data_IF_318687693632
#
_entry.id   IF_318687693632
#
_cell.length_a   1.000
_cell.length_b   1.000
_cell.length_c   1.000
_cell.angle_alpha   90.00
_cell.angle_beta   90.00
_cell.angle_gamma   90.00
#
_symmetry.space_group_name_H-M   'P 1'
#
loop_
_entity.id
_entity.type
_entity.pdbx_description
1 polymer ?
#
# COMPACT_ATOMS: atom_id res chain seq x y z
N UNK A 1 -5.97 -0.35 1.29
CA UNK A 1 -5.05 0.31 -0.15
C UNK A 1 -5.39 -0.71 -1.44
N UNK A 2 -4.87 0.10 -2.68
CA UNK A 2 -5.57 -0.93 -3.65
C UNK A 2 -3.80 -1.11 -4.62
N UNK A 3 -3.79 -2.55 -4.93
CA UNK A 3 -2.30 -2.52 -6.01
C UNK A 3 -3.36 -3.14 -7.71
N UNK A 4 -2.61 -2.46 -8.62
CA UNK A 4 -3.18 -2.44 -9.64
C UNK A 4 -1.92 -2.96 -10.63
N UNK A 5 -1.69 -4.24 -11.32
CA UNK A 5 -0.76 -4.81 -11.95
C UNK A 5 -1.18 -5.56 -13.11
N UNK A 6 -0.05 -5.85 -14.21
CA UNK A 6 -0.48 -6.37 -15.32
C UNK A 6 -0.04 -7.62 -15.54
N UNK A 7 0.66 -8.25 -14.44
CA UNK A 7 1.45 -9.84 -14.10
C UNK A 7 0.68 -10.64 -13.90
N UNK A 8 0.42 -11.81 -14.83
CA UNK A 8 -0.90 -12.24 -14.46
C UNK A 8 -0.34 -13.15 -13.15
N UNK A 9 -1.44 -13.17 -12.47
CA UNK A 9 -1.53 -13.57 -11.27
C UNK A 9 -3.10 -14.51 -11.28
N UNK A 10 -2.87 -15.93 -10.74
CA UNK A 10 -4.14 -16.51 -9.77
C UNK A 10 -4.99 -15.79 -8.83
N UNK A 11 -5.94 -16.37 -8.22
CA UNK A 11 -6.62 -15.76 -7.34
C UNK A 11 -5.73 -16.17 -6.07
N UNK A 12 -5.05 -16.84 -5.71
CA UNK A 12 -4.07 -17.44 -4.61
C UNK A 12 -2.96 -16.47 -4.17
N UNK A 13 -2.21 -16.24 -5.37
CA UNK A 13 -1.21 -15.32 -6.35
C UNK A 13 -1.55 -13.93 -5.74
N UNK A 14 -2.93 -13.26 -6.04
CA UNK A 14 -3.47 -11.98 -5.72
C UNK A 14 -3.67 -12.07 -4.17
N UNK A 15 -4.28 -13.14 -3.33
CA UNK A 15 -4.00 -12.79 -1.84
C UNK A 15 -3.20 -12.79 -1.60
N UNK A 16 -2.13 -13.86 -1.60
CA UNK A 16 -0.66 -13.67 -1.56
C UNK A 16 0.05 -12.04 -1.55
N UNK A 17 0.00 -11.61 -2.81
CA UNK A 17 0.73 -10.59 -2.95
C UNK A 17 0.17 -9.24 -2.42
N UNK A 18 -1.29 -9.17 -1.86
CA UNK A 18 -1.97 -8.42 -1.17
C UNK A 18 -1.60 -8.46 0.41
N UNK A 19 -1.52 -9.61 0.94
CA UNK A 19 -0.99 -9.67 2.17
C UNK A 19 0.68 -9.38 2.51
N UNK A 20 1.60 -10.09 1.49
CA UNK A 20 2.56 -9.38 1.67
C UNK A 20 3.11 -7.99 1.51
N UNK A 21 2.16 -7.29 0.92
CA UNK A 21 1.93 -6.07 0.75
C UNK A 21 1.60 -4.93 2.36
N UNK A 22 1.16 -5.83 3.01
CA UNK A 22 0.95 -4.92 4.27
C UNK A 22 2.15 -4.99 5.17
N UNK A 23 3.52 -4.87 4.36
CA UNK A 23 4.62 -4.90 5.16
C UNK A 23 4.98 -3.35 4.95
N UNK A 24 4.41 -2.96 3.56
CA UNK A 24 4.24 -1.05 3.47
C UNK A 24 3.76 -0.81 4.20
N UNK A 25 2.56 -0.95 4.91
CA UNK A 25 2.05 -0.40 6.38
C UNK A 25 2.87 -0.75 8.01
N UNK A 26 3.71 -1.53 7.75
CA UNK A 26 4.35 -1.35 9.35
C UNK A 26 5.75 -0.73 8.56
N UNK A 27 5.97 -0.35 7.40
CA UNK A 27 7.52 0.36 6.91
C UNK A 27 6.95 1.82 7.58
N UNK A 28 6.35 2.03 7.13
CA UNK A 28 5.28 3.36 6.74
C UNK A 28 4.07 4.17 7.95
N UNK A 29 4.14 3.57 9.30
CA UNK A 29 3.15 3.47 10.10
C UNK A 29 3.47 2.91 11.25
N UNK A 30 3.35 3.13 12.57
CA UNK A 30 3.65 2.81 13.28
C UNK A 30 2.80 3.20 14.97
N UNK A 31 2.05 2.57 15.48
CA UNK A 31 1.67 1.31 15.14
C UNK A 31 1.01 0.98 14.21
N UNK A 32 0.78 -0.39 13.37
CA UNK A 32 -0.10 -0.57 12.57
C UNK A 32 -1.04 -1.92 13.06
N UNK A 33 -1.92 -2.42 12.64
CA UNK A 33 -2.61 -3.71 12.69
C UNK A 33 -3.59 -3.41 14.36
N UNK A 34 -3.62 -2.39 14.71
CA UNK A 34 -4.39 -2.62 16.36
C UNK A 34 -5.64 -3.04 15.99
N UNK A 35 -6.00 -3.12 16.60
CA UNK A 35 -7.57 -3.61 16.86
C UNK A 35 -8.45 -2.65 17.03
N UNK A 36 -8.38 -1.42 16.32
CA UNK A 36 -8.91 -0.21 15.78
C UNK A 36 -8.73 0.00 14.68
N UNK A 37 -7.99 -0.73 14.18
CA UNK A 37 -7.00 -0.83 12.52
C UNK A 37 -8.23 -2.04 11.48
N UNK A 38 -8.81 -1.12 10.93
CA UNK A 38 -9.67 -1.67 9.14
C UNK A 38 -8.56 -2.13 8.16
N UNK A 39 -7.25 -2.50 8.40
CA UNK A 39 -6.25 -2.40 7.10
C UNK A 39 -6.58 -3.56 6.68
N UNK A 40 -6.74 -3.03 4.99
CA UNK A 40 -7.23 -4.45 3.95
C UNK A 40 -6.72 -3.80 2.69
N UNK A 41 -6.04 -4.35 1.94
CA UNK A 41 -5.20 -4.34 0.59
C UNK A 41 -5.97 -5.24 -0.71
N UNK A 42 -6.80 -5.06 -1.45
CA UNK A 42 -6.90 -5.46 -2.19
C UNK A 42 -5.98 -5.56 -3.52
N UNK A 43 -5.91 -6.21 -4.54
CA UNK A 43 -4.93 -6.85 -5.48
C UNK A 43 -5.99 -7.05 -7.00
N UNK A 44 -5.74 -6.29 -7.78
CA UNK A 44 -6.61 -6.87 -9.23
C UNK A 44 -5.27 -7.03 -10.17
N UNK A 45 -5.23 -7.14 -11.25
CA UNK A 45 -4.43 -8.00 -12.45
C UNK A 45 -5.56 -7.27 -13.78
N UNK A 46 -4.77 -7.22 -14.83
CA UNK A 46 -5.38 -7.46 -15.95
C UNK A 46 -4.67 -8.52 -16.98
N UNK A 47 -3.73 -9.36 -16.20
CA UNK A 47 -2.98 -10.86 -16.62
C UNK A 47 -2.85 -10.61 -18.09
N UNK A 48 -1.43 -9.58 -18.51
CA UNK A 48 -1.45 -9.43 -19.96
C UNK A 48 0.32 -10.15 -19.63
N UNK A 49 1.08 -9.88 -18.59
CA UNK A 49 2.45 -10.46 -18.95
C UNK A 49 3.05 -11.45 -17.68
N UNK A 50 4.18 -12.40 -17.66
CA UNK A 50 4.11 -13.46 -16.87
C UNK A 50 5.54 -12.16 -15.90
N UNK A 51 6.13 -12.16 -14.72
CA UNK A 51 6.62 -11.89 -14.28
C UNK A 51 7.16 -12.87 -12.64
N UNK A 52 8.35 -12.69 -12.17
CA UNK A 52 8.41 -13.45 -11.01
C UNK A 52 7.98 -13.12 -9.36
N UNK A 53 7.07 -13.82 -8.89
CA UNK A 53 6.22 -13.24 -8.00
C UNK A 53 7.01 -12.26 -7.04
N UNK A 54 7.87 -12.74 -6.43
CA UNK A 54 8.96 -12.04 -5.07
C UNK A 54 9.13 -10.58 -6.00
N UNK A 55 9.68 -10.47 -6.49
CA UNK A 55 10.32 -9.32 -7.77
C UNK A 55 9.00 -8.32 -7.72
N UNK A 56 7.59 -8.71 -8.23
CA UNK A 56 6.44 -8.46 -7.89
C UNK A 56 5.93 -8.07 -6.49
N UNK A 57 6.00 -9.18 -5.44
CA UNK A 57 6.46 -8.23 -3.45
C UNK A 57 6.98 -7.47 -3.45
N UNK A 58 8.07 -7.40 -4.31
CA UNK A 58 9.22 -5.91 -3.50
C UNK A 58 8.71 -4.64 -4.25
N UNK A 59 8.41 -4.82 -5.32
CA UNK A 59 8.10 -3.90 -5.81
C UNK A 59 6.31 -3.04 -5.65
N UNK A 60 5.55 -4.06 -5.10
CA UNK A 60 4.25 -4.14 -4.66
C UNK A 60 4.24 -2.99 -3.03
N UNK A 61 5.05 -3.70 -2.22
CA UNK A 61 5.28 -3.16 -1.10
C UNK A 61 5.83 -1.60 -0.72
N UNK A 62 7.38 -1.45 -2.05
CA UNK A 62 7.53 -0.39 -2.51
C UNK A 62 7.05 0.77 -2.66
N UNK A 63 5.87 0.52 -3.57
CA UNK A 63 5.01 1.69 -4.20
C UNK A 63 3.75 1.75 -3.33
N UNK A 64 3.34 0.88 -2.38
CA UNK A 64 2.52 1.21 -1.31
C UNK A 64 3.50 1.96 -0.29
N UNK A 65 4.12 1.92 -0.03
CA UNK A 65 4.68 2.88 1.06
C UNK A 65 4.97 4.15 0.09
N UNK A 66 5.62 4.54 -0.94
CA UNK A 66 5.38 5.64 -1.80
C UNK A 66 3.25 6.64 -1.92
N UNK A 67 2.99 5.86 -1.49
CA UNK A 67 1.31 6.04 -2.10
C UNK A 67 1.17 6.64 -0.69
N UNK A 68 1.60 6.23 0.62
CA UNK A 68 1.25 5.84 1.84
C UNK A 68 1.98 7.28 2.13
N UNK A 69 3.24 7.67 2.28
CA UNK A 69 3.64 8.93 1.97
C UNK A 69 3.60 10.05 1.03
N UNK A 70 3.18 9.94 -0.19
CA UNK A 70 2.26 10.88 -1.08
C UNK A 70 0.95 11.35 -0.34
N UNK A 71 0.22 10.32 0.33
CA UNK A 71 -1.08 10.74 0.94
C UNK A 71 -0.61 11.65 1.94
N UNK A 72 -0.06 11.65 2.81
CA UNK A 72 0.51 12.50 4.27
C UNK A 72 1.18 13.71 3.35
N UNK A 73 1.82 13.87 2.46
CA UNK A 73 2.75 15.19 2.01
C UNK A 73 1.87 15.61 1.18
N UNK A 74 0.46 15.25 0.31
CA UNK A 74 -0.33 15.56 -0.61
C UNK A 74 -1.47 16.34 0.33
N UNK A 75 -2.05 15.68 1.94
CA UNK A 75 -2.95 15.98 2.28
C UNK A 75 -2.90 17.76 2.87
N UNK A 76 -4.66 18.40 3.14
CA UNK A 76 -4.56 19.68 3.93
C UNK A 76 -5.14 19.60 5.02
N UNK A 77 -4.90 20.75 5.99
CA UNK A 77 -5.97 20.86 6.71
C UNK A 77 -6.93 20.07 7.01
N UNK A 78 -7.78 19.96 8.10
CA UNK A 78 -8.85 20.40 7.62
C UNK A 78 -9.65 19.48 8.81
N UNK A 79 -11.52 20.02 9.05
CA UNK A 79 -11.83 19.65 10.49
C UNK A 79 -10.93 20.22 11.39
N UNK A 80 -9.97 20.88 11.83
CA UNK A 80 -9.29 20.98 12.97
C UNK A 80 -8.01 20.42 12.95
N UNK A 81 -8.19 19.59 12.21
CA UNK A 81 -6.54 18.56 12.35
C UNK A 81 -5.46 18.80 11.22
N UNK A 82 -4.66 19.10 11.78
CA UNK A 82 -3.48 19.69 11.02
C UNK A 82 -2.98 18.53 10.13
N UNK A 83 -2.56 18.45 8.96
CA UNK A 83 -1.79 17.93 7.67
C UNK A 83 -0.34 18.08 8.19
N UNK A 84 0.47 17.57 7.63
CA UNK A 84 1.95 17.56 7.69
C UNK A 84 2.50 18.28 6.99
N UNK A 85 1.82 19.13 5.80
CA UNK A 85 2.46 20.43 5.64
C UNK A 85 2.51 21.69 6.32
N UNK A 86 1.72 21.55 7.36
CA UNK A 86 1.25 22.37 8.55
C UNK A 86 2.02 22.48 9.68
N UNK A 87 3.04 21.47 9.97
CA UNK A 87 4.10 20.77 11.10
C UNK A 87 5.32 21.50 10.77
N UNK A 88 5.65 22.69 10.13
CA UNK A 88 6.87 22.58 9.88
C UNK A 88 7.97 22.14 9.34
N UNK A 89 9.12 22.40 9.19
CA UNK A 89 10.29 21.39 9.02
C UNK A 89 10.94 21.56 10.08
#
# INVERSE_FOLDING_TARGET
GCILTNVKLTKSECCKLASVTHNAYARAISPVHTSADGDTIFVMTTAEIEAAPDSLGVLAVKVMEKAIVRAVMSAKSAYGIKAAADLGK
#
